data_IF_907395721272
#
_entry.id   IF_907395721272
#
_cell.length_a   1.000
_cell.length_b   1.000
_cell.length_c   1.000
_cell.angle_alpha   90.00
_cell.angle_beta   90.00
_cell.angle_gamma   90.00
#
_symmetry.space_group_name_H-M   'P 1'
#
loop_
_entity.id
_entity.type
_entity.pdbx_description
1 polymer ?
#
# COMPACT_ATOMS: atom_id res chain seq x y z
N UNK A 1 -33.33 27.11 -23.67
CA UNK A 1 -33.56 27.03 -22.09
C UNK A 1 -33.34 25.63 -21.47
N UNK A 2 -32.27 25.30 -20.80
CA UNK A 2 -32.16 23.91 -20.24
C UNK A 2 -32.58 23.96 -18.93
N UNK A 3 -34.01 24.03 -18.30
CA UNK A 3 -34.45 23.18 -17.09
C UNK A 3 -33.58 22.29 -16.35
N UNK A 4 -32.42 22.58 -16.06
CA UNK A 4 -32.05 21.91 -15.21
C UNK A 4 -33.23 21.16 -14.51
N UNK A 5 -33.16 19.98 -13.80
CA UNK A 5 -34.18 19.58 -12.85
C UNK A 5 -33.84 19.45 -11.64
N UNK A 6 -34.28 20.36 -10.56
CA UNK A 6 -33.75 20.52 -9.27
C UNK A 6 -33.04 18.84 -8.48
N UNK A 7 -33.32 18.25 -9.52
CA UNK A 7 -32.66 16.61 -8.86
C UNK A 7 -31.66 16.60 -9.04
N UNK A 8 -31.38 16.82 -10.65
CA UNK A 8 -30.08 17.07 -10.96
C UNK A 8 -28.62 18.26 -10.31
N UNK A 9 -29.43 19.67 -9.67
CA UNK A 9 -28.37 20.22 -8.98
C UNK A 9 -28.31 19.36 -7.52
N UNK A 10 -29.03 19.29 -7.49
CA UNK A 10 -28.83 18.08 -5.82
C UNK A 10 -28.21 16.92 -5.37
N UNK A 11 -28.33 16.17 -6.54
CA UNK A 11 -27.24 15.18 -6.70
C UNK A 11 -26.12 15.79 -7.28
N UNK A 12 -25.47 16.84 -8.13
CA UNK A 12 -24.35 17.06 -8.38
C UNK A 12 -23.48 17.79 -7.39
N UNK A 13 -24.71 18.70 -6.30
CA UNK A 13 -23.67 18.94 -4.89
C UNK A 13 -23.32 18.17 -4.05
N UNK A 14 -24.65 17.21 -3.71
CA UNK A 14 -24.14 15.63 -2.78
C UNK A 14 -22.90 15.07 -3.61
N UNK A 15 -22.62 14.58 -4.64
CA UNK A 15 -21.97 14.31 -5.01
C UNK A 15 -19.77 14.71 -4.31
N UNK A 16 -20.59 16.37 -5.57
CA UNK A 16 -19.61 17.38 -5.37
C UNK A 16 -18.88 17.16 -3.45
N UNK A 17 -19.67 17.31 -2.64
CA UNK A 17 -19.33 17.48 -1.24
C UNK A 17 -18.75 15.56 -0.95
N UNK A 18 -19.28 14.73 -0.99
CA UNK A 18 -18.40 12.97 -1.05
C UNK A 18 -16.92 13.76 -1.24
N UNK A 19 -16.88 13.99 -2.94
CA UNK A 19 -15.70 14.17 -3.21
C UNK A 19 -14.38 14.57 -2.62
N UNK A 20 -14.78 15.80 -2.27
CA UNK A 20 -14.06 16.89 -1.28
C UNK A 20 -14.18 16.56 0.13
N UNK A 21 -14.78 15.89 0.96
CA UNK A 21 -14.55 15.27 2.00
C UNK A 21 -13.66 14.68 1.88
N UNK A 22 -14.01 13.32 0.76
CA UNK A 22 -12.97 12.41 0.60
C UNK A 22 -11.85 12.54 0.53
N UNK A 23 -11.55 13.58 -0.34
CA UNK A 23 -10.48 14.43 -1.08
C UNK A 23 -9.49 15.14 0.73
N UNK A 24 -10.42 15.49 1.50
CA UNK A 24 -9.87 16.49 2.87
C UNK A 24 -9.32 15.16 3.83
N UNK A 25 -9.68 14.43 3.82
CA UNK A 25 -9.83 12.97 4.83
C UNK A 25 -8.37 12.37 4.42
N UNK A 26 -7.53 12.73 3.39
CA UNK A 26 -6.29 12.42 2.88
C UNK A 26 -5.62 13.14 3.11
N UNK A 27 -5.56 14.34 3.74
CA UNK A 27 -4.67 15.15 4.36
C UNK A 27 -3.96 14.93 4.66
N UNK A 28 -2.32 14.63 5.07
CA UNK A 28 -1.62 14.59 6.09
C UNK A 28 -1.59 15.40 7.42
N UNK A 29 -2.11 14.66 8.40
CA UNK A 29 -2.44 15.47 9.66
C UNK A 29 -1.10 16.05 10.26
N UNK A 30 0.70 15.52 9.78
CA UNK A 30 1.39 16.11 10.62
C UNK A 30 2.04 14.83 11.49
N UNK A 31 0.87 13.58 11.51
CA UNK A 31 1.34 12.42 12.65
C UNK A 31 2.12 11.46 12.11
N UNK A 32 2.98 10.76 12.38
CA UNK A 32 3.43 9.50 12.46
C UNK A 32 2.11 8.23 12.43
N UNK A 33 1.40 7.38 11.81
CA UNK A 33 1.07 6.51 12.37
C UNK A 33 1.62 5.14 11.42
N UNK A 34 1.28 4.71 12.58
CA UNK A 34 1.62 2.63 12.71
C UNK A 34 0.12 1.76 12.60
N UNK A 35 0.31 1.35 11.76
CA UNK A 35 -1.09 0.24 11.88
C UNK A 35 -0.11 -1.05 11.69
N UNK A 36 -0.08 -1.84 12.66
CA UNK A 36 0.21 -3.20 12.59
C UNK A 36 -1.16 -3.99 11.47
N UNK A 37 -1.11 -4.69 10.61
CA UNK A 37 -1.87 -5.42 9.94
C UNK A 37 -2.27 -6.64 10.51
N UNK A 38 -3.56 -7.02 10.36
CA UNK A 38 -3.97 -8.40 11.23
C UNK A 38 -3.60 -9.42 9.85
N UNK A 39 -2.70 -9.68 9.62
CA UNK A 39 -2.59 -11.28 8.28
C UNK A 39 -2.74 -12.83 9.04
N UNK A 40 -3.12 -13.02 10.30
CA UNK A 40 -2.70 -13.94 10.49
C UNK A 40 -1.92 -14.10 11.16
N UNK A 41 -1.00 -15.26 10.83
CA UNK A 41 0.25 -15.93 11.11
C UNK A 41 1.19 -15.02 9.99
N UNK A 42 2.20 -14.36 10.98
CA UNK A 42 3.50 -13.24 10.63
C UNK A 42 3.31 -11.91 10.91
N UNK A 43 3.93 -11.32 10.18
CA UNK A 43 4.20 -9.99 10.34
C UNK A 43 3.69 -8.91 8.83
N UNK A 44 3.29 -8.10 9.21
CA UNK A 44 3.20 -6.75 8.26
C UNK A 44 2.65 -5.43 8.44
N UNK A 45 3.12 -4.43 8.51
CA UNK A 45 3.19 -3.19 9.25
C UNK A 45 2.66 -2.55 8.53
N UNK A 46 1.59 -0.93 8.16
CA UNK A 46 1.40 -0.34 7.34
C UNK A 46 1.91 1.19 8.48
N UNK A 47 2.86 2.02 7.67
CA UNK A 47 2.97 3.26 8.50
C UNK A 47 3.13 4.47 7.49
N UNK A 48 2.72 5.70 7.55
CA UNK A 48 2.28 6.92 7.05
C UNK A 48 3.07 8.37 7.41
N UNK A 49 4.38 8.44 7.06
CA UNK A 49 4.90 9.46 7.54
C UNK A 49 4.13 10.61 7.87
N UNK A 50 4.65 11.68 8.48
CA UNK A 50 3.95 12.94 9.13
C UNK A 50 3.60 14.38 7.36
N UNK A 51 4.87 13.89 6.38
CA UNK A 51 4.77 14.06 5.35
C UNK A 51 3.82 13.75 3.76
N UNK A 52 2.93 12.34 4.72
CA UNK A 52 2.06 11.45 3.66
C UNK A 52 3.22 10.78 2.84
N UNK A 53 3.81 10.44 3.07
CA UNK A 53 4.73 9.38 2.63
C UNK A 53 4.16 7.52 3.19
N UNK A 54 4.61 6.71 2.03
CA UNK A 54 3.91 5.48 3.08
C UNK A 54 4.88 4.36 2.73
N UNK A 55 5.01 3.49 4.03
CA UNK A 55 5.63 2.54 4.29
C UNK A 55 5.45 0.97 4.38
N UNK A 56 5.51 -0.24 4.36
CA UNK A 56 5.28 -1.27 4.51
C UNK A 56 6.17 -1.99 4.45
N UNK A 57 6.32 -2.67 5.99
CA UNK A 57 7.04 -3.39 6.50
C UNK A 57 6.69 -4.89 6.56
N UNK A 58 7.04 -5.64 5.72
CA UNK A 58 6.74 -7.18 5.66
C UNK A 58 5.27 -7.09 5.45
N UNK A 59 4.53 -8.09 4.76
CA UNK A 59 3.46 -8.26 3.94
C UNK A 59 2.39 -9.67 4.33
N UNK A 60 3.19 -10.24 5.72
CA UNK A 60 2.14 -11.74 6.05
C UNK A 60 2.57 -13.10 4.67
N UNK A 61 1.71 -13.87 5.46
CA UNK A 61 1.98 -15.03 4.50
C UNK A 61 0.75 -15.26 3.26
N UNK A 62 0.23 -14.39 2.90
CA UNK A 62 -0.99 -14.22 2.20
C UNK A 62 -1.44 -12.62 1.74
N UNK A 63 -2.12 -12.54 0.92
CA UNK A 63 -2.66 -11.20 0.50
C UNK A 63 -3.53 -10.36 1.27
N UNK A 64 -3.90 -10.42 2.20
CA UNK A 64 -4.48 -10.16 3.49
C UNK A 64 -4.07 -8.80 3.79
N UNK A 65 -2.74 -8.41 3.78
CA UNK A 65 -1.99 -7.31 3.57
C UNK A 65 -3.14 -5.86 2.76
N UNK A 66 -3.63 -6.79 1.50
CA UNK A 66 -3.87 -5.85 0.80
C UNK A 66 -5.47 -5.04 1.54
N UNK A 67 -6.06 -5.70 2.41
CA UNK A 67 -7.14 -5.25 3.16
C UNK A 67 -6.86 -4.72 4.04
N UNK A 68 -5.82 -4.24 4.70
CA UNK A 68 -5.30 -3.47 5.74
C UNK A 68 -5.16 -2.28 4.83
N UNK A 69 -4.10 -2.51 3.60
CA UNK A 69 -3.67 -1.24 3.56
C UNK A 69 -4.78 -0.41 2.54
N UNK A 70 -5.94 -1.15 2.53
CA UNK A 70 -7.26 -0.69 1.88
C UNK A 70 -7.90 -0.05 2.19
N UNK A 71 -7.83 -0.30 3.86
CA UNK A 71 -8.63 0.37 5.00
C UNK A 71 -8.21 1.56 5.09
N UNK A 72 -6.90 1.90 5.27
CA UNK A 72 -5.82 2.88 5.61
C UNK A 72 -5.52 4.04 4.86
N UNK A 73 -5.16 3.54 3.39
CA UNK A 73 -4.43 4.35 2.43
C UNK A 73 -6.57 4.83 1.40
N UNK A 74 -5.76 6.29 1.16
CA UNK A 74 -6.73 6.21 0.30
C UNK A 74 -7.34 5.53 -0.87
N UNK A 75 -8.49 5.25 -1.65
CA UNK A 75 -8.67 4.07 -2.34
C UNK A 75 -8.42 4.37 -3.92
N UNK A 76 -7.71 6.27 -3.80
CA UNK A 76 -7.66 5.98 -5.23
C UNK A 76 -5.79 6.31 -5.40
N UNK A 77 -5.44 5.90 -4.29
CA UNK A 77 -3.69 5.96 -4.11
C UNK A 77 -3.41 4.81 -4.21
N UNK A 78 -2.32 4.33 -5.30
CA UNK A 78 -1.60 3.15 -5.98
C UNK A 78 0.00 3.44 -5.92
N UNK A 79 0.20 4.23 -4.68
CA UNK A 79 1.76 4.37 -4.75
C UNK A 79 2.07 3.85 -3.46
N UNK A 80 3.34 3.38 -3.02
CA UNK A 80 3.62 3.38 -1.99
C UNK A 80 5.45 3.62 -2.33
N UNK A 81 5.54 4.59 -1.13
CA UNK A 81 7.34 4.75 -1.24
C UNK A 81 8.17 3.81 -0.98
N UNK A 82 7.66 3.36 -0.17
CA UNK A 82 8.98 2.28 0.49
C UNK A 82 8.11 0.82 0.83
N UNK A 83 8.50 -0.20 0.46
CA UNK A 83 8.17 -1.20 0.45
C UNK A 83 9.65 -2.28 1.45
N UNK A 84 9.56 -2.63 2.22
CA UNK A 84 11.00 -3.23 3.41
C UNK A 84 10.30 -4.44 3.56
N UNK A 85 11.34 -5.87 3.29
CA UNK A 85 11.07 -6.92 3.84
C UNK A 85 12.21 -6.96 4.64
N UNK A 86 11.75 -7.85 6.07
CA UNK A 86 12.62 -8.10 6.91
C UNK A 86 13.82 -9.19 7.18
N UNK A 87 13.01 -10.10 6.55
CA UNK A 87 13.62 -11.19 6.12
C UNK A 87 12.94 -12.30 5.13
N UNK A 88 13.54 -13.41 4.08
CA UNK A 88 12.68 -14.20 3.12
C UNK A 88 11.77 -15.09 3.29
N UNK A 89 11.17 -15.49 4.61
CA UNK A 89 10.24 -16.33 5.45
C UNK A 89 9.06 -15.94 4.21
N UNK A 90 8.32 -17.16 4.62
CA UNK A 90 6.72 -17.02 3.28
C UNK A 90 6.02 -16.32 4.73
N UNK A 91 5.63 -16.33 5.81
CA UNK A 91 5.11 -15.72 6.57
C UNK A 91 5.18 -13.69 6.99
N UNK A 92 6.10 -13.59 6.55
CA UNK A 92 6.74 -12.22 5.89
C UNK A 92 7.09 -11.51 4.93
N UNK A 93 7.05 -12.28 4.04
CA UNK A 93 7.44 -11.87 2.50
C UNK A 93 6.05 -12.11 1.64
N UNK A 94 5.51 -13.16 1.63
CA UNK A 94 4.69 -13.82 0.52
C UNK A 94 3.76 -12.84 0.23
N UNK A 95 2.83 -11.46 1.00
CA UNK A 95 1.90 -11.05 0.66
C UNK A 95 2.24 -9.67 0.02
N UNK A 96 4.29 -9.47 0.25
CA UNK A 96 4.43 -8.69 -0.69
C UNK A 96 4.43 -8.28 -2.10
N UNK A 97 4.07 -9.89 -2.60
CA UNK A 97 4.21 -9.91 -3.67
C UNK A 97 2.99 -9.71 -4.32
N UNK A 98 2.02 -9.57 -3.57
CA UNK A 98 0.22 -9.02 -4.10
C UNK A 98 0.48 -7.73 -3.97
N UNK A 99 1.24 -6.96 -2.96
CA UNK A 99 1.57 -5.12 -2.38
C UNK A 99 2.27 -4.84 -4.00
N UNK A 100 3.47 -5.61 -4.36
CA UNK A 100 4.26 -5.04 -5.59
C UNK A 100 3.38 -5.61 -7.12
N UNK A 101 2.34 -6.18 -7.15
CA UNK A 101 1.21 -6.64 -8.25
C UNK A 101 0.50 -5.25 -8.41
N UNK A 102 -0.20 -5.16 -7.42
CA UNK A 102 -1.53 -4.16 -7.08
C UNK A 102 -1.10 -2.55 -7.07
N UNK A 103 0.16 -2.25 -6.36
CA UNK A 103 0.67 -1.27 -5.99
C UNK A 103 1.95 -0.51 -7.06
N UNK A 104 2.64 0.80 -6.91
CA UNK A 104 3.59 1.16 -7.90
C UNK A 104 4.33 1.78 -6.34
N UNK A 105 5.76 0.62 -6.44
CA UNK A 105 6.06 0.79 -5.31
C UNK A 105 7.82 1.88 -5.83
N UNK A 106 8.01 2.56 -4.94
CA UNK A 106 9.22 3.75 -5.86
C UNK A 106 10.65 3.09 -5.07
N UNK A 107 10.95 2.20 -3.90
CA UNK A 107 11.77 1.58 -3.53
C UNK A 107 11.49 -0.19 -2.64
N UNK A 108 11.97 -0.78 -2.57
CA UNK A 108 12.15 -2.36 -1.99
C UNK A 108 13.49 -2.13 -1.23
N UNK A 109 13.08 -2.31 -0.16
CA UNK A 109 14.43 -2.73 1.06
C UNK A 109 14.54 -3.74 1.47
N UNK A 110 15.58 -4.24 1.37
CA UNK A 110 15.89 -5.95 2.27
C UNK A 110 17.42 -5.83 2.07
N UNK A 111 17.17 -7.15 3.44
CA UNK A 111 18.85 -7.09 3.85
C UNK A 111 19.37 -8.51 2.71
N UNK A 112 20.82 -8.32 3.12
CA UNK A 112 21.22 -9.17 1.61
C UNK A 112 21.58 -10.45 2.20
N UNK A 113 19.81 -11.35 2.11
CA UNK A 113 19.55 -13.01 2.76
C UNK A 113 18.55 -13.07 1.56
N UNK A 114 19.02 -14.18 0.99
CA UNK A 114 18.54 -14.70 -0.17
C UNK A 114 17.75 -16.12 0.37
N UNK A 115 16.79 -16.45 -0.41
CA UNK A 115 15.99 -17.99 -0.16
C UNK A 115 16.04 -18.52 -1.35
N UNK A 116 15.94 -20.03 -1.55
CA UNK A 116 15.87 -20.60 -2.75
C UNK A 116 13.94 -20.94 -3.09
N UNK A 117 13.23 -20.23 -1.88
CA UNK A 117 12.22 -20.71 -2.19
C UNK A 117 11.14 -20.43 -3.58
N UNK A 118 10.00 -21.13 -3.97
CA UNK A 118 9.13 -20.39 -4.69
C UNK A 118 8.64 -19.61 -4.77
N UNK A 119 8.06 -19.15 -3.77
CA UNK A 119 7.73 -17.53 -3.07
C UNK A 119 8.60 -16.53 -3.10
N UNK A 120 9.80 -16.87 -2.71
CA UNK A 120 10.89 -15.58 -3.55
C UNK A 120 11.42 -15.63 -4.47
N UNK A 121 11.97 -16.47 -5.38
CA UNK A 121 12.17 -16.66 -6.97
C UNK A 121 10.61 -15.53 -7.45
N UNK A 122 9.66 -16.02 -7.00
CA UNK A 122 8.58 -15.07 -7.58
C UNK A 122 8.53 -13.76 -7.26
N UNK A 123 8.99 -13.90 -5.80
CA UNK A 123 9.13 -11.98 -5.68
C UNK A 123 10.26 -11.21 -6.41
N UNK A 124 11.27 -11.89 -6.36
CA UNK A 124 12.28 -11.31 -7.35
C UNK A 124 11.91 -11.36 -8.30
N UNK A 125 11.33 -11.75 -9.15
CA UNK A 125 10.91 -11.65 -10.59
C UNK A 125 9.69 -10.60 -10.66
N UNK A 126 8.98 -10.31 -9.69
CA UNK A 126 7.54 -9.53 -9.73
C UNK A 126 9.15 -8.04 -9.45
N UNK A 127 9.78 -8.20 -9.03
CA UNK A 127 10.68 -6.95 -8.80
C UNK A 127 11.29 -6.28 -9.68
N UNK A 128 11.76 -7.33 -10.84
CA UNK A 128 13.03 -7.56 -11.29
C UNK A 128 11.84 -6.66 -12.84
N UNK A 129 10.48 -7.56 -12.81
CA UNK A 129 9.68 -6.93 -14.38
C UNK A 129 8.50 -5.48 -13.72
N UNK A 130 8.58 -5.34 -12.61
CA UNK A 130 8.32 -3.84 -12.47
C UNK A 130 9.38 -3.03 -12.37
N UNK A 131 10.64 -3.53 -12.65
CA UNK A 131 11.65 -2.39 -12.56
C UNK A 131 11.91 -1.93 -11.33
N UNK A 132 11.53 -2.35 -10.00
CA UNK A 132 11.46 -1.57 -8.66
C UNK A 132 12.97 -1.49 -8.03
N UNK A 133 13.41 -0.16 -7.97
CA UNK A 133 15.03 0.04 -7.63
C UNK A 133 15.14 -0.73 -5.80
N UNK A 134 15.60 -1.72 -5.64
CA UNK A 134 16.47 -2.27 -4.63
C UNK A 134 17.53 -2.09 -3.52
N UNK A 135 17.05 -1.90 -2.87
CA UNK A 135 18.42 -1.14 -1.38
C UNK A 135 18.60 -2.24 -0.67
N UNK A 136 19.82 -2.39 -0.08
CA UNK A 136 20.06 -3.25 0.70
C UNK A 136 20.36 -2.59 1.88
N UNK A 137 19.94 -3.17 3.11
CA UNK A 137 20.58 -2.44 4.25
C UNK A 137 21.78 -3.80 4.83
N UNK A 138 22.58 -3.69 5.65
CA UNK A 138 23.75 -4.20 6.46
C UNK A 138 23.54 -4.15 7.49
#
# INVERSE_FOLDING_TARGET
>A
MFKLRTGYLITGIVTGCIILFSFFGTIPDGKLHVVFCNVGQGDAAYIRFPDGRDMVVDGGPDDKILGCLGKHMPFWDRSIDIVAMTHPQKDHMQGLIAVLERYDVAYFIRSDVDNDTEGYKKLVSVIAKKAVPVRFVT
#
